data_IF_553236100522
#
_entry.id   IF_553236100522
#
_cell.length_a   1.000
_cell.length_b   1.000
_cell.length_c   1.000
_cell.angle_alpha   90.00
_cell.angle_beta   90.00
_cell.angle_gamma   90.00
#
_symmetry.space_group_name_H-M   'P 1'
#
loop_
_entity.id
_entity.type
_entity.pdbx_description
1 polymer ?
#
# COMPACT_ATOMS: atom_id res chain seq x y z
N UNK A 1 17.90 -2.06 -6.16
CA UNK A 1 16.56 -1.65 -6.63
C UNK A 1 16.45 -0.38 -6.39
N UNK A 2 15.56 0.54 -7.56
CA UNK A 2 15.66 1.43 -8.15
C UNK A 2 14.07 1.89 -7.14
N UNK A 3 13.84 2.67 -5.82
CA UNK A 3 12.46 3.23 -5.42
C UNK A 3 12.07 4.49 -5.87
N UNK A 4 10.83 4.59 -6.49
CA UNK A 4 10.12 6.19 -6.90
C UNK A 4 9.10 6.56 -5.62
N UNK A 5 9.25 7.27 -5.37
CA UNK A 5 8.30 8.21 -4.39
C UNK A 5 6.68 7.86 -4.96
N UNK A 6 5.93 6.86 -4.35
CA UNK A 6 4.24 7.28 -4.52
C UNK A 6 3.95 8.12 -3.78
N UNK A 7 2.93 9.44 -4.23
CA UNK A 7 2.34 10.90 -3.76
C UNK A 7 0.92 10.41 -4.16
N UNK A 8 0.27 10.31 -3.50
CA UNK A 8 -1.50 9.91 -3.24
C UNK A 8 -2.15 10.79 -2.35
N UNK A 9 -3.26 11.26 -3.08
CA UNK A 9 -4.53 12.25 -2.01
C UNK A 9 -5.45 11.14 -1.80
N UNK A 10 -5.51 11.68 -0.22
CA UNK A 10 -6.49 10.23 0.14
C UNK A 10 -7.00 11.49 1.42
N UNK A 11 -8.15 10.51 1.64
CA UNK A 11 -9.02 11.15 3.13
C UNK A 11 -8.30 10.45 4.48
N UNK A 12 -8.31 11.95 5.46
CA UNK A 12 -7.88 11.72 6.39
C UNK A 12 -8.30 10.16 7.23
N UNK A 13 -9.31 9.85 6.92
CA UNK A 13 -10.12 8.53 7.89
C UNK A 13 -9.69 7.06 7.62
N UNK A 14 -9.01 7.10 6.39
CA UNK A 14 -8.56 6.08 5.29
C UNK A 14 -7.11 5.96 5.58
N UNK A 15 -5.91 6.85 5.85
CA UNK A 15 -4.65 7.04 5.96
C UNK A 15 -4.68 6.80 7.55
N UNK A 16 -5.86 7.23 8.16
CA UNK A 16 -5.56 6.74 9.81
C UNK A 16 -5.86 5.15 10.08
N UNK A 17 -6.96 4.42 9.16
CA UNK A 17 -7.45 2.85 9.13
C UNK A 17 -6.09 2.55 8.41
N UNK A 18 -5.01 2.75 7.36
CA UNK A 18 -3.83 2.52 7.26
C UNK A 18 -3.03 2.23 7.91
N UNK A 19 -2.87 2.98 8.50
CA UNK A 19 -1.72 3.41 9.87
C UNK A 19 -2.12 1.80 10.81
N UNK A 20 -3.08 2.10 11.09
CA UNK A 20 -3.52 0.94 12.37
C UNK A 20 -3.11 -0.58 11.86
N UNK A 21 -3.56 -0.81 10.67
CA UNK A 21 -3.50 -2.13 10.07
C UNK A 21 -1.99 -2.31 10.07
N UNK A 22 -1.20 -1.38 9.42
CA UNK A 22 0.16 -1.48 9.76
C UNK A 22 0.89 -1.32 11.43
N UNK A 23 0.33 -1.26 12.14
CA UNK A 23 0.88 -1.12 13.43
C UNK A 23 0.53 -2.84 13.65
N UNK A 24 -0.85 -3.49 13.42
CA UNK A 24 -1.39 -4.70 14.02
C UNK A 24 -0.68 -5.63 12.72
N UNK A 25 0.15 -4.98 12.27
CA UNK A 25 0.79 -6.32 11.27
C UNK A 25 1.95 -6.19 11.07
N UNK A 26 3.03 -5.85 12.24
CA UNK A 26 4.02 -4.80 12.57
C UNK A 26 5.09 -4.70 10.73
N UNK A 27 4.39 -4.27 10.11
CA UNK A 27 4.56 -3.89 8.84
C UNK A 27 5.31 -2.39 8.86
N UNK A 28 5.66 -1.95 7.64
CA UNK A 28 5.65 -0.24 7.64
C UNK A 28 4.93 -0.21 6.73
N UNK A 29 4.40 0.73 6.49
CA UNK A 29 3.00 1.42 5.15
C UNK A 29 3.92 1.15 3.74
N UNK A 30 5.06 1.44 3.65
CA UNK A 30 5.54 0.43 2.45
C UNK A 30 5.49 -0.72 1.78
N UNK A 31 5.69 -1.47 2.93
CA UNK A 31 5.59 -2.94 2.99
C UNK A 31 4.46 -3.30 2.87
N UNK A 32 3.01 -2.66 3.74
CA UNK A 32 2.18 -3.50 3.30
C UNK A 32 1.51 -2.70 2.14
N UNK A 33 1.87 -1.79 1.45
CA UNK A 33 1.10 -1.62 0.12
C UNK A 33 1.92 -2.40 -0.78
N UNK A 34 3.46 -2.93 -1.02
CA UNK A 34 3.21 -3.72 -1.43
C UNK A 34 3.16 -4.74 -1.74
N UNK A 35 2.98 -5.18 -0.80
CA UNK A 35 2.06 -6.59 -0.21
C UNK A 35 1.05 -6.77 -0.90
N UNK A 36 0.04 -5.67 -0.81
CA UNK A 36 -0.83 -5.36 -1.32
C UNK A 36 -1.13 -5.25 -3.26
N UNK A 37 0.14 -4.31 -3.24
CA UNK A 37 -0.07 -4.53 -5.05
C UNK A 37 0.51 -6.11 -5.79
N UNK A 38 0.94 -6.62 -5.20
CA UNK A 38 1.89 -7.96 -5.56
C UNK A 38 0.26 -8.86 -5.56
N UNK A 39 -0.64 -8.56 -4.58
CA UNK A 39 -1.48 -9.38 -4.52
C UNK A 39 -2.59 -9.01 -6.04
N UNK A 40 -2.22 -7.94 -6.38
CA UNK A 40 -3.48 -7.33 -7.97
C UNK A 40 -2.96 -8.29 -8.96
N UNK A 41 -3.96 -8.76 -9.27
CA UNK A 41 -4.00 -9.56 -10.61
C UNK A 41 -3.96 -8.69 -11.70
N UNK A 42 -3.20 -8.73 -12.91
CA UNK A 42 -2.96 -8.26 -13.89
C UNK A 42 -4.06 -8.39 -15.01
N UNK A 43 -4.61 -7.96 -15.40
CA UNK A 43 -5.31 -8.42 -16.15
C UNK A 43 -4.60 -8.93 -17.69
N UNK A 44 -4.04 -9.41 -17.97
CA UNK A 44 -3.63 -9.93 -19.62
C UNK A 44 -4.20 -9.11 -20.69
N UNK A 45 -4.26 -8.31 -20.94
CA UNK A 45 -4.32 -7.71 -22.40
C UNK A 45 -4.12 -9.05 -23.34
N UNK A 46 -5.27 -9.17 -23.54
CA UNK A 46 -5.42 -9.90 -25.05
C UNK A 46 -5.41 -9.31 -26.35
#
# INVERSE_FOLDING_TARGET
MVRERLSIRIVVSRLEKLRRIAKQKEKTMTQLVEDWIDQLKEEKQS
#
